data_IF_884237312934
#
_entry.id   IF_884237312934
#
_cell.length_a   1.000
_cell.length_b   1.000
_cell.length_c   1.000
_cell.angle_alpha   90.00
_cell.angle_beta   90.00
_cell.angle_gamma   90.00
#
_symmetry.space_group_name_H-M   'P 1'
#
loop_
_entity.id
_entity.type
_entity.pdbx_description
1 polymer ?
#
# COMPACT_ATOMS: atom_id res chain seq x y z
N UNK A 1 -6.74 10.31 3.07
CA UNK A 1 -7.70 11.74 3.06
C UNK A 1 -8.16 12.01 4.38
N UNK A 2 -8.09 11.80 5.42
CA UNK A 2 -8.43 11.84 6.35
C UNK A 2 -7.39 12.31 7.26
N UNK A 3 -6.08 13.11 6.99
CA UNK A 3 -4.98 13.06 7.25
C UNK A 3 -3.76 12.11 7.06
N UNK A 4 -2.53 11.77 7.53
CA UNK A 4 -1.58 10.83 7.24
C UNK A 4 -0.86 10.58 8.35
N UNK A 5 -0.72 9.26 8.60
CA UNK A 5 -0.26 8.55 9.76
C UNK A 5 1.17 8.93 9.64
N UNK A 6 2.05 7.69 9.20
CA UNK A 6 3.07 7.74 8.92
C UNK A 6 3.40 8.19 8.01
N UNK A 7 4.51 8.59 7.55
CA UNK A 7 5.73 9.18 8.19
C UNK A 7 5.05 10.80 8.91
N UNK A 8 4.02 11.65 8.96
CA UNK A 8 3.86 12.86 9.26
C UNK A 8 2.64 13.44 10.87
N UNK A 9 2.54 12.04 10.79
CA UNK A 9 1.17 12.15 11.94
C UNK A 9 0.34 13.67 12.21
N UNK A 10 0.35 13.76 10.81
CA UNK A 10 -0.72 15.54 10.66
C UNK A 10 -2.17 14.76 10.30
N UNK A 11 -2.91 15.12 11.26
CA UNK A 11 -4.78 14.99 10.74
C UNK A 11 -5.23 15.80 9.85
N UNK A 12 -4.25 16.82 9.65
CA UNK A 12 -4.77 17.90 8.55
C UNK A 12 -4.38 17.79 7.13
N UNK A 13 -3.43 16.53 7.29
CA UNK A 13 -3.14 16.24 5.74
C UNK A 13 -4.23 16.06 4.84
N UNK A 14 -4.22 16.19 3.65
CA UNK A 14 -5.28 16.07 2.50
C UNK A 14 -5.24 15.12 1.04
N UNK A 15 -5.90 14.59 0.76
CA UNK A 15 -5.34 14.31 -0.86
C UNK A 15 -5.41 15.49 -1.59
N UNK A 16 -4.27 15.06 -2.36
CA UNK A 16 -4.75 16.21 -4.09
C UNK A 16 -4.45 15.57 -5.41
N UNK A 17 -4.78 16.03 -6.53
CA UNK A 17 -4.27 15.45 -7.46
C UNK A 17 -3.73 16.72 -8.53
N UNK A 18 -2.17 16.68 -8.45
CA UNK A 18 -1.23 17.67 -9.27
C UNK A 18 -1.35 17.19 -10.61
N UNK A 19 -1.13 18.19 -11.54
CA UNK A 19 -0.32 17.69 -12.83
C UNK A 19 -1.53 17.42 -13.85
N UNK A 20 -2.83 17.50 -13.65
CA UNK A 20 -4.04 17.38 -14.30
C UNK A 20 -4.29 18.27 -15.64
N UNK A 21 -4.13 17.29 -16.77
CA UNK A 21 -4.43 18.08 -18.22
C UNK A 21 -5.68 17.51 -18.63
N UNK A 22 -6.00 17.98 -19.75
CA UNK A 22 -7.65 17.60 -20.92
C UNK A 22 -7.55 15.79 -21.09
N UNK A 23 -6.03 15.24 -21.30
CA UNK A 23 -5.86 14.42 -21.68
C UNK A 23 -6.13 13.23 -20.60
N UNK A 24 -6.70 13.04 -19.88
CA UNK A 24 -6.74 12.66 -18.64
C UNK A 24 -8.34 12.51 -18.34
N UNK A 25 -8.15 10.94 -18.89
CA UNK A 25 -9.44 10.31 -18.30
C UNK A 25 -9.56 9.81 -16.91
N UNK A 26 -11.24 9.04 -16.69
CA UNK A 26 -11.06 8.61 -15.21
C UNK A 26 -10.33 7.04 -14.97
N UNK A 27 -9.56 6.36 -15.70
CA UNK A 27 -8.62 5.26 -15.57
C UNK A 27 -7.61 5.77 -15.40
N UNK A 28 -6.74 7.29 -15.52
CA UNK A 28 -5.61 7.73 -15.08
C UNK A 28 -5.97 8.32 -13.43
N UNK A 29 -6.96 8.65 -13.46
CA UNK A 29 -7.41 8.78 -12.04
C UNK A 29 -7.37 7.98 -10.79
N UNK A 30 -7.79 6.66 -11.39
CA UNK A 30 -7.99 5.59 -10.88
C UNK A 30 -6.60 4.75 -10.56
N UNK A 31 -6.02 5.11 -11.55
CA UNK A 31 -4.42 4.68 -11.62
C UNK A 31 -3.49 5.95 -10.78
N UNK A 32 -3.74 7.23 -10.40
CA UNK A 32 -2.86 7.94 -9.70
C UNK A 32 -3.43 7.79 -8.21
N UNK A 33 -4.71 7.38 -7.94
CA UNK A 33 -4.97 7.10 -6.41
C UNK A 33 -3.76 6.31 -6.31
N UNK A 34 -4.08 4.92 -7.14
CA UNK A 34 -3.21 3.36 -6.67
C UNK A 34 -1.83 3.61 -6.47
N UNK A 35 -1.37 4.37 -7.37
CA UNK A 35 0.31 5.15 -6.99
C UNK A 35 0.67 5.50 -5.86
N UNK A 36 -0.70 6.54 -5.78
CA UNK A 36 -0.41 7.24 -4.36
C UNK A 36 -0.20 6.78 -3.31
N UNK A 37 -1.39 5.38 -3.43
CA UNK A 37 -1.68 4.87 -2.11
C UNK A 37 0.01 3.73 -2.17
N UNK A 38 0.82 3.46 -3.18
CA UNK A 38 2.08 2.72 -3.03
C UNK A 38 3.18 3.90 -2.73
N UNK A 39 3.20 4.76 -3.18
CA UNK A 39 3.84 6.11 -2.41
C UNK A 39 3.78 6.22 -1.23
N UNK A 40 2.75 5.85 -0.17
CA UNK A 40 2.37 6.33 1.16
C UNK A 40 3.18 4.73 2.00
N UNK A 41 3.12 3.77 1.06
CA UNK A 41 3.43 2.74 1.68
C UNK A 41 4.87 2.94 1.48
N UNK A 42 5.79 3.24 0.62
CA UNK A 42 6.64 3.58 0.49
C UNK A 42 8.02 4.22 1.38
N UNK A 43 6.82 5.26 1.72
CA UNK A 43 7.33 6.06 2.75
C UNK A 43 7.25 5.92 4.26
N UNK A 44 6.41 5.28 4.52
CA UNK A 44 6.10 3.70 5.44
C UNK A 44 7.44 3.11 5.80
N UNK A 45 7.80 2.23 4.89
CA UNK A 45 9.04 1.37 4.28
C UNK A 45 10.48 2.23 4.77
N UNK A 46 10.62 3.49 4.06
CA UNK A 46 11.86 3.96 4.60
C UNK A 46 11.89 4.30 5.79
N UNK A 47 10.50 5.06 6.47
CA UNK A 47 10.66 5.06 7.89
C UNK A 47 10.89 3.95 8.91
N UNK A 48 10.54 2.97 8.47
CA UNK A 48 10.73 1.66 9.43
C UNK A 48 12.32 1.46 9.61
N UNK A 49 12.96 1.36 7.95
CA UNK A 49 14.11 1.69 7.73
C UNK A 49 15.15 2.43 8.76
N UNK A 50 14.79 3.72 8.49
CA UNK A 50 15.63 4.60 9.04
C UNK A 50 15.44 4.32 10.38
N UNK A 51 14.69 3.80 11.16
CA UNK A 51 14.80 3.17 12.63
C UNK A 51 15.50 2.01 12.66
N UNK A 52 15.94 1.31 11.85
CA UNK A 52 16.82 -0.05 12.15
C UNK A 52 16.05 -0.94 12.18
N UNK A 53 14.65 -1.37 11.43
CA UNK A 53 14.13 -2.14 11.49
C UNK A 53 13.82 -3.26 10.43
N UNK A 54 14.65 -3.60 9.44
CA UNK A 54 15.07 -4.45 8.25
C UNK A 54 13.73 -5.59 8.28
N UNK A 55 13.47 -5.80 7.08
CA UNK A 55 12.42 -6.59 6.72
C UNK A 55 12.97 -7.59 5.64
N UNK A 56 12.63 -8.98 5.51
CA UNK A 56 13.16 -9.94 4.63
C UNK A 56 12.48 -9.92 3.19
N UNK A 57 11.11 -9.77 3.72
CA UNK A 57 9.55 -10.17 3.03
C UNK A 57 8.74 -9.14 2.75
N UNK A 58 7.72 -8.68 2.07
CA UNK A 58 7.19 -7.92 2.19
C UNK A 58 5.55 -8.72 1.21
N UNK A 59 4.76 -8.85 2.25
CA UNK A 59 3.41 -9.49 1.93
C UNK A 59 2.04 -8.91 1.83
N UNK A 60 1.40 -9.16 0.58
CA UNK A 60 0.27 -7.98 0.33
C UNK A 60 -0.89 -9.03 0.44
N UNK A 61 -1.89 -8.74 1.64
CA UNK A 61 -3.27 -9.54 1.78
C UNK A 61 -4.24 -8.35 1.86
N UNK A 62 -5.48 -8.87 2.22
CA UNK A 62 -6.86 -8.19 2.06
C UNK A 62 -7.01 -8.12 0.41
N UNK A 63 -8.15 -7.59 0.16
CA UNK A 63 -8.96 -6.90 -1.00
C UNK A 63 -8.16 -6.30 -2.10
N UNK A 64 -6.99 -5.51 -1.88
CA UNK A 64 -6.18 -5.04 -2.51
C UNK A 64 -5.01 -6.11 -3.07
N UNK A 65 -5.15 -7.16 -2.58
CA UNK A 65 -3.92 -8.41 -3.04
C UNK A 65 -4.82 -9.55 -3.99
N UNK A 66 -5.98 -8.84 -4.35
CA UNK A 66 -6.96 -9.79 -5.60
C UNK A 66 -6.78 -8.93 -6.90
N UNK A 67 -5.97 -7.99 -7.16
CA UNK A 67 -5.59 -7.14 -8.30
C UNK A 67 -4.44 -7.41 -8.37
N UNK A 68 -4.07 -8.04 -9.56
CA UNK A 68 -2.24 -8.49 -10.10
C UNK A 68 -1.95 -6.67 -10.38
N UNK A 69 -2.53 -5.76 -10.83
CA UNK A 69 -1.88 -4.65 -10.98
C UNK A 69 -1.49 -3.53 -9.73
N UNK A 70 -2.44 -4.15 -9.50
CA UNK A 70 -1.32 -3.10 -7.58
C UNK A 70 -0.92 -3.66 -7.01
N UNK A 71 -0.61 -5.17 -7.42
CA UNK A 71 0.14 -5.76 -6.53
C UNK A 71 1.75 -5.46 -7.26
N UNK A 72 1.48 -5.25 -8.94
CA UNK A 72 3.10 -4.93 -9.57
C UNK A 72 2.97 -3.74 -9.05
N UNK A 73 1.95 -2.51 -9.16
CA UNK A 73 2.40 -0.85 -8.87
C UNK A 73 3.20 -0.90 -7.77
N UNK A 74 2.92 -1.51 -6.24
CA UNK A 74 2.95 -1.99 -5.36
C UNK A 74 4.74 -2.11 -4.97
N UNK A 75 4.59 -3.29 -5.79
CA UNK A 75 6.47 -3.96 -6.01
C UNK A 75 7.22 -3.26 -7.04
N UNK A 76 6.73 -2.43 -7.76
CA UNK A 76 7.66 -1.67 -8.49
C UNK A 76 7.89 -0.53 -7.90
N UNK A 77 6.87 0.36 -6.79
CA UNK A 77 7.25 1.14 -6.13
C UNK A 77 8.32 0.93 -4.73
N UNK A 78 7.97 0.08 -4.03
CA UNK A 78 8.79 -0.34 -3.24
C UNK A 78 10.14 -1.25 -4.26
N UNK A 79 10.47 -1.10 -5.03
CA UNK A 79 11.71 -2.27 -5.56
C UNK A 79 11.65 -3.19 -5.35
N UNK A 80 10.68 -4.36 -5.07
CA UNK A 80 11.22 -5.32 -4.50
C UNK A 80 9.59 -6.28 -4.47
N UNK A 81 10.05 -8.15 -4.58
CA UNK A 81 9.20 -8.71 -4.55
C UNK A 81 7.78 -8.54 -3.58
N UNK A 82 6.85 -8.93 -4.19
CA UNK A 82 5.46 -8.36 -3.45
C UNK A 82 5.30 -10.60 -2.92
N UNK A 83 5.03 -11.20 -1.91
CA UNK A 83 4.70 -12.17 -1.83
C UNK A 83 2.94 -12.50 -1.73
N UNK A 84 2.31 -12.78 -2.23
CA UNK A 84 0.80 -12.75 -2.26
C UNK A 84 0.22 -14.33 -1.55
N UNK A 85 -0.04 -14.51 -0.19
CA UNK A 85 -0.30 -15.80 0.38
C UNK A 85 -1.37 -16.56 -0.51
N UNK A 86 -1.48 -17.70 -0.20
CA UNK A 86 -2.85 -18.45 -0.66
C UNK A 86 -4.20 -18.24 -0.01
N UNK A 87 -4.39 -17.80 1.09
CA UNK A 87 -4.90 -17.93 2.42
C UNK A 87 -4.62 -16.37 2.65
N UNK A 88 -5.98 -14.94 2.49
CA UNK A 88 -5.64 -13.67 2.25
C UNK A 88 -6.91 -12.85 3.49
N UNK A 89 -7.36 -13.56 4.35
CA UNK A 89 -8.25 -13.07 4.80
C UNK A 89 -7.59 -12.85 6.44
N UNK A 90 -8.09 -12.03 7.40
CA UNK A 90 -7.52 -12.12 8.66
C UNK A 90 -8.02 -12.83 9.51
N UNK A 91 -9.94 -13.12 8.72
CA UNK A 91 -10.14 -14.55 9.80
C UNK A 91 -9.77 -15.89 9.76
N UNK A 92 -8.47 -16.11 8.52
CA UNK A 92 -7.97 -16.97 8.37
C UNK A 92 -6.53 -16.86 9.69
N UNK A 93 -6.12 -15.87 9.81
CA UNK A 93 -5.41 -15.91 11.13
C UNK A 93 -5.62 -15.88 12.46
N UNK A 94 -6.80 -15.45 12.94
CA UNK A 94 -8.03 -15.66 14.05
C UNK A 94 -8.21 -16.94 14.24
N UNK A 95 -8.57 -18.00 13.15
CA UNK A 95 -8.71 -19.40 13.09
C UNK A 95 -7.83 -20.21 13.85
N UNK A 96 -6.71 -19.71 13.25
CA UNK A 96 -5.29 -20.48 13.91
C UNK A 96 -4.91 -19.85 15.40
N UNK A 97 -5.13 -19.05 15.75
CA UNK A 97 -4.80 -18.56 17.37
C UNK A 97 -5.96 -18.89 18.11
N UNK A 98 -7.24 -18.82 17.70
CA UNK A 98 -8.35 -20.13 18.46
C UNK A 98 -7.98 -21.59 18.16
N UNK A 99 -7.54 -21.85 17.28
CA UNK A 99 -7.94 -23.61 17.26
C UNK A 99 -6.30 -23.76 18.00
N UNK A 100 -5.75 -23.53 18.98
CA UNK A 100 -4.78 -24.01 19.95
C UNK A 100 -5.41 -23.78 20.96
#
# INVERSE_FOLDING_TARGET
MQGEWVPYWDTRLRGDFVGMTMRHGRSHFTRAVMEGVAFALRAGVEYMEALGLPFDDVRLIGQGATSSLWAQIIADTLNRPILIPAERDAAYGAALITGM
#
